data_IF_679879695620
#
_entry.id   IF_679879695620
#
_cell.length_a   1.000
_cell.length_b   1.000
_cell.length_c   1.000
_cell.angle_alpha   90.00
_cell.angle_beta   90.00
_cell.angle_gamma   90.00
#
_symmetry.space_group_name_H-M   'P 1'
#
loop_
_entity.id
_entity.type
_entity.pdbx_description
1 polymer ?
#
# COMPACT_ATOMS: atom_id res chain seq x y z
N UNK A 1 0.55 -11.06 -9.35
CA UNK A 1 1.27 -11.28 -8.30
C UNK A 1 0.96 -12.84 -8.10
N UNK A 2 2.12 -13.56 -7.99
CA UNK A 2 2.29 -14.89 -7.85
C UNK A 2 2.98 -15.42 -6.33
N UNK A 3 2.24 -16.20 -5.38
CA UNK A 3 2.51 -16.74 -4.45
C UNK A 3 2.33 -18.20 -4.59
N UNK A 4 3.75 -18.21 -3.88
CA UNK A 4 4.26 -19.44 -3.86
C UNK A 4 4.78 -20.54 -2.55
N UNK A 5 3.52 -21.51 -1.95
CA UNK A 5 3.68 -21.86 -0.72
C UNK A 5 5.69 -22.46 -0.74
N UNK A 6 5.84 -22.02 0.54
CA UNK A 6 7.67 -22.23 1.01
C UNK A 6 7.62 -22.87 2.43
N UNK A 7 8.40 -23.57 2.82
CA UNK A 7 8.69 -23.91 4.15
C UNK A 7 10.06 -22.89 4.67
N UNK A 8 10.13 -21.93 5.26
CA UNK A 8 11.24 -21.17 5.63
C UNK A 8 12.14 -21.47 6.92
N UNK A 9 13.11 -22.26 6.71
CA UNK A 9 13.35 -22.86 7.84
C UNK A 9 14.27 -21.84 8.82
N UNK A 10 14.48 -20.64 8.72
CA UNK A 10 15.10 -20.00 9.58
C UNK A 10 14.25 -18.95 10.05
N UNK A 11 12.94 -18.89 9.47
CA UNK A 11 11.82 -17.73 9.83
C UNK A 11 11.95 -16.42 9.79
N UNK A 12 12.93 -15.91 9.17
CA UNK A 12 13.15 -14.53 8.91
C UNK A 12 12.76 -14.10 7.28
N UNK A 13 12.25 -12.80 7.18
CA UNK A 13 11.61 -11.83 6.35
C UNK A 13 12.85 -11.69 5.57
N UNK A 14 12.72 -11.70 4.11
CA UNK A 14 14.05 -11.17 3.61
C UNK A 14 13.00 -11.05 1.92
N UNK A 15 13.94 -9.77 1.20
CA UNK A 15 13.39 -9.26 0.16
C UNK A 15 14.78 -9.11 -0.61
N UNK A 16 14.87 -9.74 -2.18
CA UNK A 16 16.28 -9.92 -2.72
C UNK A 16 15.92 -10.08 -4.70
N UNK A 17 16.87 -9.42 -4.97
CA UNK A 17 16.67 -9.84 -6.42
C UNK A 17 17.04 -11.69 -6.53
N UNK A 18 16.37 -11.98 -7.47
CA UNK A 18 16.76 -13.58 -7.86
C UNK A 18 17.66 -13.78 -8.99
N UNK A 19 18.74 -14.93 -8.40
CA UNK A 19 19.25 -15.26 -9.23
C UNK A 19 19.33 -16.73 -9.65
N UNK A 20 18.52 -17.59 -10.71
CA UNK A 20 17.85 -18.81 -10.44
C UNK A 20 18.78 -19.75 -11.13
N UNK A 21 19.01 -21.10 -11.06
CA UNK A 21 19.39 -21.80 -12.35
C UNK A 21 18.49 -23.64 -12.02
N UNK A 22 18.25 -24.14 -12.94
CA UNK A 22 17.90 -25.29 -13.01
C UNK A 22 18.97 -26.42 -12.73
N UNK A 23 19.76 -26.10 -12.74
CA UNK A 23 21.08 -26.90 -12.64
C UNK A 23 21.84 -26.56 -11.38
N UNK A 24 21.89 -27.81 -10.21
CA UNK A 24 22.57 -27.90 -9.17
C UNK A 24 23.65 -27.10 -8.95
N UNK A 25 23.77 -26.09 -7.73
CA UNK A 25 25.24 -25.56 -7.75
C UNK A 25 26.41 -26.28 -6.61
N UNK A 26 27.63 -26.59 -6.56
CA UNK A 26 28.71 -27.06 -5.81
C UNK A 26 29.25 -25.81 -5.04
N UNK A 27 28.61 -25.45 -3.93
CA UNK A 27 29.67 -24.27 -3.14
C UNK A 27 30.89 -24.58 -2.69
N UNK A 28 31.22 -25.59 -2.45
CA UNK A 28 32.98 -25.72 -2.46
C UNK A 28 32.88 -26.17 -4.17
N UNK A 29 34.40 -24.92 -4.16
CA UNK A 29 34.89 -25.12 -5.49
C UNK A 29 34.02 -24.54 -6.80
N UNK A 30 32.91 -24.63 -6.71
CA UNK A 30 31.66 -24.04 -7.06
C UNK A 30 31.50 -22.43 -7.10
N UNK A 31 31.81 -21.89 -5.84
CA UNK A 31 31.76 -20.62 -5.73
C UNK A 31 33.11 -20.02 -4.99
N UNK A 32 33.14 -18.78 -5.77
CA UNK A 32 34.76 -17.84 -4.52
C UNK A 32 34.34 -16.87 -3.22
N UNK A 33 34.79 -18.04 -2.38
CA UNK A 33 33.92 -17.12 -0.96
C UNK A 33 34.63 -15.54 -0.52
N UNK A 34 35.41 -15.37 -1.35
CA UNK A 34 36.40 -13.99 -0.93
C UNK A 34 35.50 -13.05 -1.56
N UNK A 35 34.86 -13.43 -3.23
CA UNK A 35 34.56 -12.38 -3.92
C UNK A 35 33.34 -12.24 -4.39
N UNK A 36 32.17 -13.83 -3.75
CA UNK A 36 30.80 -14.30 -3.90
C UNK A 36 30.73 -14.27 -5.13
N UNK A 37 31.65 -14.79 -6.07
CA UNK A 37 31.02 -15.37 -7.58
C UNK A 37 31.03 -16.75 -7.81
N UNK A 38 30.55 -17.23 -8.66
CA UNK A 38 30.31 -19.23 -8.88
C UNK A 38 31.49 -18.86 -10.28
N UNK A 39 32.22 -19.48 -10.08
CA UNK A 39 33.09 -19.93 -10.56
C UNK A 39 33.14 -21.34 -11.29
N UNK A 40 32.15 -22.04 -10.79
CA UNK A 40 31.95 -23.56 -11.59
C UNK A 40 31.31 -23.55 -12.89
N UNK A 41 32.96 -24.37 -13.63
CA UNK A 41 32.45 -23.82 -15.05
C UNK A 41 31.53 -24.57 -15.85
N UNK A 42 30.65 -23.97 -16.60
CA UNK A 42 29.64 -24.43 -17.10
C UNK A 42 28.37 -24.15 -16.82
N UNK A 43 28.86 -23.96 -15.60
CA UNK A 43 27.20 -23.83 -14.57
C UNK A 43 26.26 -21.88 -15.14
N UNK A 44 25.11 -22.52 -15.24
CA UNK A 44 24.52 -21.60 -16.24
C UNK A 44 24.67 -19.60 -15.50
N UNK A 45 25.01 -20.11 -14.01
CA UNK A 45 25.32 -18.90 -12.84
C UNK A 45 26.57 -18.31 -12.87
N UNK A 46 27.84 -19.11 -13.88
CA UNK A 46 28.76 -19.14 -14.02
C UNK A 46 29.04 -17.16 -13.93
N UNK A 47 30.01 -16.55 -12.93
CA UNK A 47 30.38 -15.18 -13.49
C UNK A 47 29.59 -14.07 -12.71
N UNK A 48 28.61 -15.13 -12.57
CA UNK A 48 27.15 -14.10 -11.27
C UNK A 48 27.82 -13.76 -9.75
N UNK A 49 27.79 -12.71 -9.15
CA UNK A 49 27.44 -12.35 -8.04
C UNK A 49 26.83 -13.20 -7.46
N UNK A 50 26.87 -13.45 -5.77
CA UNK A 50 25.94 -14.16 -4.96
C UNK A 50 25.32 -12.72 -3.68
N UNK A 51 26.38 -11.58 -3.52
CA UNK A 51 26.20 -11.01 -2.68
C UNK A 51 24.64 -10.01 -2.85
N UNK A 52 24.01 -10.00 -2.11
CA UNK A 52 22.75 -9.09 -1.56
C UNK A 52 21.81 -9.68 -2.86
N UNK A 53 21.47 -11.28 -3.13
CA UNK A 53 20.59 -11.44 -4.02
C UNK A 53 20.22 -13.03 -3.59
N UNK A 54 18.88 -13.37 -4.22
CA UNK A 54 18.34 -14.61 -3.13
C UNK A 54 18.73 -15.70 -4.40
N UNK A 55 19.54 -17.12 -4.29
CA UNK A 55 19.96 -18.17 -5.01
C UNK A 55 18.84 -18.81 -4.63
N UNK A 56 18.76 -19.14 -6.30
CA UNK A 56 17.28 -20.46 -6.51
C UNK A 56 17.60 -21.72 -7.47
N UNK A 57 17.97 -22.61 -6.85
CA UNK A 57 18.62 -23.65 -7.19
C UNK A 57 17.61 -25.52 -6.88
N UNK A 58 17.87 -26.15 -7.75
CA UNK A 58 16.79 -27.34 -7.43
C UNK A 58 17.65 -28.10 -6.23
N UNK A 59 18.68 -28.12 -6.16
CA UNK A 59 19.56 -28.67 -5.06
C UNK A 59 21.20 -28.20 -4.88
N UNK A 60 21.82 -28.64 -3.94
CA UNK A 60 23.22 -27.92 -3.76
C UNK A 60 23.93 -29.27 -3.83
N UNK A 61 24.95 -29.40 -4.49
CA UNK A 61 26.22 -30.77 -4.71
C UNK A 61 27.25 -30.49 -4.13
N UNK A 62 27.45 -32.12 -3.31
CA UNK A 62 28.94 -31.64 -2.63
C UNK A 62 28.77 -32.72 -1.71
N UNK A 63 29.77 -33.76 -0.51
CA UNK A 63 29.45 -34.72 0.05
C UNK A 63 29.32 -33.86 1.87
N UNK A 64 30.90 -33.31 1.99
CA UNK A 64 30.99 -33.01 3.50
C UNK A 64 31.50 -31.63 3.36
N UNK A 65 31.97 -31.23 2.65
CA UNK A 65 32.16 -30.05 2.95
C UNK A 65 31.82 -28.45 2.47
N UNK A 66 30.72 -28.54 1.71
CA UNK A 66 29.48 -27.83 1.22
C UNK A 66 29.71 -27.04 2.46
N UNK A 67 29.22 -27.04 3.55
CA UNK A 67 28.83 -26.28 4.72
C UNK A 67 29.76 -25.19 4.84
N UNK A 68 30.99 -25.70 4.52
CA UNK A 68 32.05 -24.36 4.94
C UNK A 68 32.60 -23.42 4.08
N UNK A 69 32.08 -23.81 2.56
CA UNK A 69 31.96 -23.06 1.36
C UNK A 69 30.94 -21.68 2.11
N UNK A 70 30.06 -22.17 2.23
CA UNK A 70 28.78 -21.02 2.98
C UNK A 70 28.66 -20.33 4.04
N UNK A 71 29.64 -20.81 5.38
CA UNK A 71 30.21 -20.25 6.34
C UNK A 71 31.23 -19.23 5.40
N UNK A 72 32.17 -19.74 4.82
CA UNK A 72 33.25 -18.55 4.28
C UNK A 72 32.78 -17.44 3.91
N UNK A 73 31.26 -17.73 2.61
CA UNK A 73 30.59 -16.22 2.18
C UNK A 73 30.56 -15.74 2.95
N UNK A 74 29.58 -16.05 4.50
CA UNK A 74 29.21 -15.41 5.13
C UNK A 74 29.77 -14.38 6.39
N UNK A 75 31.24 -15.07 6.51
CA UNK A 75 32.69 -14.53 7.19
C UNK A 75 32.64 -13.23 6.50
N UNK A 76 33.23 -13.63 5.06
CA UNK A 76 33.41 -12.79 4.47
C UNK A 76 32.51 -11.64 3.50
N UNK A 77 31.12 -11.68 4.05
CA UNK A 77 30.19 -10.77 3.61
C UNK A 77 29.87 -11.02 2.42
N UNK A 78 29.71 -12.02 1.44
CA UNK A 78 29.62 -12.47 0.42
C UNK A 78 27.97 -13.28 0.00
N UNK A 79 27.92 -13.91 1.37
CA UNK A 79 26.48 -14.45 0.68
C UNK A 79 25.63 -14.56 0.31
N UNK A 80 24.74 -14.89 -0.20
CA UNK A 80 23.26 -14.62 -0.48
C UNK A 80 22.35 -13.95 0.73
N UNK A 81 21.44 -13.50 0.24
CA UNK A 81 20.05 -12.61 0.79
C UNK A 81 19.45 -13.64 1.68
N UNK A 82 19.74 -14.92 0.74
CA UNK A 82 18.76 -16.22 0.89
C UNK A 82 19.03 -17.35 0.04
N UNK A 83 18.98 -18.65 0.50
CA UNK A 83 18.73 -19.87 -0.70
C UNK A 83 17.60 -20.05 -0.79
N UNK A 84 16.86 -20.89 -1.88
CA UNK A 84 15.88 -21.59 -1.86
C UNK A 84 15.92 -22.50 -2.79
N UNK A 85 15.68 -23.88 -2.14
CA UNK A 85 15.99 -25.12 -2.91
C UNK A 85 14.22 -26.00 -2.70
N UNK A 86 14.50 -26.47 -3.67
CA UNK A 86 13.34 -27.66 -4.01
C UNK A 86 13.48 -28.90 -3.70
N UNK A 87 14.97 -29.59 -3.18
CA UNK A 87 15.76 -30.93 -2.52
C UNK A 87 16.43 -30.15 -1.39
N UNK A 88 16.34 -29.93 -0.13
CA UNK A 88 17.26 -29.80 1.11
C UNK A 88 18.00 -30.83 1.27
N UNK A 89 19.46 -30.69 1.24
CA UNK A 89 19.98 -31.38 2.00
C UNK A 89 20.63 -31.05 3.23
N UNK A 90 21.12 -32.08 4.47
CA UNK A 90 21.38 -32.04 5.72
C UNK A 90 22.99 -31.15 5.70
N UNK A 91 23.56 -31.32 4.44
CA UNK A 91 24.80 -30.11 4.59
C UNK A 91 24.67 -28.62 4.32
N UNK A 92 23.83 -28.20 3.12
CA UNK A 92 23.30 -26.91 3.16
C UNK A 92 22.63 -26.42 3.97
N UNK A 93 21.54 -27.22 4.90
CA UNK A 93 21.05 -26.50 5.95
C UNK A 93 21.81 -26.30 6.71
N UNK A 94 22.92 -27.02 7.09
CA UNK A 94 24.09 -27.05 8.14
C UNK A 94 25.07 -25.47 8.00
N UNK A 95 24.93 -25.70 6.96
CA UNK A 95 26.45 -24.62 6.16
C UNK A 95 25.17 -23.17 6.12
N UNK A 96 23.94 -22.92 5.92
CA UNK A 96 23.07 -22.26 6.07
C UNK A 96 22.85 -21.33 7.87
N UNK A 97 22.32 -22.55 8.33
CA UNK A 97 22.36 -22.23 10.11
C UNK A 97 23.73 -21.20 10.41
N UNK A 98 25.21 -21.74 10.26
CA UNK A 98 26.20 -21.37 10.68
C UNK A 98 26.55 -20.40 10.11
N UNK A 99 26.00 -20.03 8.97
CA UNK A 99 26.52 -18.71 8.27
C UNK A 99 25.39 -17.39 8.56
N UNK A 100 24.09 -17.88 9.11
CA UNK A 100 23.03 -16.71 9.05
C UNK A 100 22.52 -16.65 7.90
N UNK A 101 22.45 -17.56 6.82
CA UNK A 101 21.64 -17.72 5.59
C UNK A 101 20.44 -18.10 5.57
N UNK A 102 19.39 -17.35 4.98
CA UNK A 102 17.88 -17.89 5.01
C UNK A 102 18.04 -18.89 4.30
N UNK A 103 17.40 -20.28 5.09
CA UNK A 103 17.29 -21.10 3.60
C UNK A 103 15.60 -21.73 3.57
N UNK A 104 15.34 -21.49 2.34
CA UNK A 104 13.72 -21.59 2.36
C UNK A 104 13.81 -23.22 1.16
N UNK A 105 12.72 -23.98 1.65
CA UNK A 105 12.32 -25.42 0.95
C UNK A 105 10.90 -24.70 0.20
N UNK A 106 10.94 -25.42 -0.95
CA UNK A 106 9.52 -24.87 -2.20
C UNK A 106 9.59 -26.24 -2.55
N UNK A 107 8.43 -26.77 -3.13
CA UNK A 107 7.89 -27.69 -3.81
C UNK A 107 8.27 -28.26 -5.34
N UNK A 108 8.71 -26.89 -6.27
CA UNK A 108 9.02 -26.75 -7.42
C UNK A 108 9.50 -25.43 -7.39
N UNK A 109 10.91 -25.58 -8.00
CA UNK A 109 11.69 -23.67 -8.08
C UNK A 109 11.09 -23.31 -9.61
N UNK A 110 10.69 -23.98 -10.52
CA UNK A 110 9.31 -23.48 -12.11
C UNK A 110 9.38 -22.58 -12.46
N UNK A 111 8.32 -22.43 -11.13
CA UNK A 111 7.48 -20.85 -10.76
C UNK A 111 8.68 -19.99 -10.37
N UNK A 112 9.58 -20.18 -9.58
CA UNK A 112 10.68 -19.15 -9.65
C UNK A 112 11.79 -18.93 -10.49
N UNK A 113 11.73 -19.29 -11.45
CA UNK A 113 12.92 -19.40 -12.84
C UNK A 113 12.07 -17.76 -13.58
N UNK A 114 13.35 -17.32 -14.08
CA UNK A 114 12.88 -16.07 -14.76
C UNK A 114 12.08 -14.74 -13.70
N UNK A 115 12.56 -15.03 -12.65
CA UNK A 115 11.69 -13.37 -11.64
C UNK A 115 12.80 -13.24 -11.68
N UNK A 116 12.74 -11.52 -11.77
CA UNK A 116 13.89 -10.32 -11.35
C UNK A 116 13.99 -10.18 -9.76
N UNK A 117 12.48 -10.38 -9.00
CA UNK A 117 12.76 -10.19 -7.38
C UNK A 117 11.87 -10.79 -6.56
N UNK A 118 11.82 -11.28 -5.59
CA UNK A 118 11.22 -11.96 -4.40
C UNK A 118 11.26 -11.59 -3.54
N UNK A 119 9.97 -11.76 -2.11
CA UNK A 119 10.33 -11.24 -0.88
C UNK A 119 9.71 -12.72 -0.24
N UNK A 120 10.56 -13.37 0.39
CA UNK A 120 10.17 -14.29 1.54
C UNK A 120 9.67 -13.84 2.75
N UNK A 121 8.44 -15.12 3.35
CA UNK A 121 8.35 -14.53 4.20
C UNK A 121 8.12 -16.23 4.90
N UNK A 122 7.40 -16.14 6.29
CA UNK A 122 7.32 -17.34 6.98
C UNK A 122 7.14 -18.64 6.23
N UNK A 123 5.88 -18.55 5.54
CA UNK A 123 5.02 -19.61 4.99
C UNK A 123 5.00 -19.74 3.23
N UNK A 124 5.35 -18.51 2.89
CA UNK A 124 5.22 -17.99 1.37
C UNK A 124 6.17 -17.03 0.91
N UNK A 125 6.62 -17.17 -0.99
CA UNK A 125 7.31 -16.42 -1.46
C UNK A 125 6.20 -15.76 -2.26
N UNK A 126 6.29 -14.28 -2.07
CA UNK A 126 5.54 -13.14 -2.44
C UNK A 126 6.62 -13.16 -4.02
N UNK A 127 6.13 -13.35 -5.23
CA UNK A 127 7.04 -12.87 -6.79
C UNK A 127 6.28 -11.69 -7.21
N UNK A 128 6.75 -10.68 -7.73
CA UNK A 128 6.21 -9.50 -8.27
C UNK A 128 6.27 -9.40 -10.11
N UNK A 129 5.22 -10.12 -10.49
CA UNK A 129 5.61 -9.79 -11.89
C UNK A 129 6.16 -8.81 -12.54
N UNK A 130 7.22 -8.28 -13.11
CA UNK A 130 7.59 -6.85 -13.72
C UNK A 130 7.41 -7.05 -15.03
N UNK A 131 6.21 -7.31 -14.90
CA UNK A 131 5.10 -6.07 -16.25
C UNK A 131 4.53 -5.18 -15.79
N UNK A 132 5.93 -4.47 -14.99
CA UNK A 132 5.67 -2.79 -15.30
C UNK A 132 5.57 -2.51 -16.23
N UNK A 133 5.07 -2.06 -17.27
CA UNK A 133 5.00 -1.70 -18.82
C UNK A 133 6.22 -0.77 -19.18
N UNK A 134 7.50 -1.04 -20.54
CA UNK A 134 8.38 -0.54 -20.43
C UNK A 134 8.27 0.48 -21.00
N UNK A 135 6.99 1.17 -21.40
CA UNK A 135 6.50 2.26 -21.69
C UNK A 135 5.14 2.87 -20.72
N UNK A 136 5.23 3.58 -20.21
CA UNK A 136 4.10 4.46 -19.58
C UNK A 136 2.88 4.39 -20.96
N UNK A 137 1.70 3.06 -20.61
CA UNK A 137 0.89 3.87 -21.91
C UNK A 137 0.47 4.94 -21.31
N UNK A 138 0.73 6.07 -22.40
CA UNK A 138 -0.05 7.17 -22.74
C UNK A 138 -1.33 7.18 -21.84
N UNK A 139 -1.72 7.63 -20.29
CA UNK A 139 -2.94 7.93 -19.96
C UNK A 139 -3.41 8.83 -20.29
N UNK A 140 -4.19 7.88 -21.40
CA UNK A 140 -5.33 8.61 -22.41
C UNK A 140 -5.62 10.22 -22.48
N UNK A 141 -4.70 10.67 -23.59
CA UNK A 141 -5.15 12.20 -23.44
C UNK A 141 -5.23 13.38 -22.20
N UNK A 142 -5.44 14.39 -22.49
CA UNK A 142 -5.88 15.19 -21.39
C UNK A 142 -6.99 15.01 -20.44
N UNK A 143 -7.02 13.88 -19.90
CA UNK A 143 -7.99 13.22 -19.23
C UNK A 143 -8.13 14.09 -18.01
N UNK A 144 -9.34 13.71 -17.49
CA UNK A 144 -10.11 14.27 -16.45
C UNK A 144 -9.17 13.64 -15.15
N UNK A 145 -9.02 14.52 -14.08
CA UNK A 145 -8.39 13.84 -12.88
C UNK A 145 -9.24 12.98 -11.92
N UNK A 146 -9.39 11.76 -10.83
CA UNK A 146 -10.31 11.24 -10.17
C UNK A 146 -9.73 11.48 -8.96
N UNK A 147 -9.85 11.92 -7.95
CA UNK A 147 -9.38 12.14 -6.16
C UNK A 147 -9.88 10.15 -5.67
N UNK A 148 -8.98 9.82 -5.64
CA UNK A 148 -9.71 8.52 -4.69
C UNK A 148 -9.33 8.48 -3.63
N UNK A 149 -10.86 7.86 -2.65
CA UNK A 149 -10.02 8.22 -1.13
C UNK A 149 -10.57 6.70 -0.86
N UNK A 150 -9.28 5.88 -0.49
CA UNK A 150 -9.17 4.47 0.41
C UNK A 150 -9.43 4.88 1.24
N UNK A 151 -10.25 3.99 2.17
CA UNK A 151 -10.67 4.12 3.64
C UNK A 151 -10.16 3.01 4.68
N UNK A 152 -9.30 3.83 5.36
CA UNK A 152 -8.02 3.33 6.17
C UNK A 152 -8.71 1.89 7.10
N UNK A 153 -9.90 2.12 7.04
CA UNK A 153 -10.36 0.04 7.63
C UNK A 153 -10.46 -1.05 5.98
N UNK A 154 -10.15 -0.71 4.75
CA UNK A 154 -10.37 -1.73 3.75
C UNK A 154 -8.40 -1.68 3.76
N UNK A 155 -7.74 -1.11 4.64
CA UNK A 155 -6.02 -1.51 4.05
C UNK A 155 -5.44 -1.81 5.32
N UNK A 156 -6.40 -2.46 6.64
CA UNK A 156 -5.96 -2.07 7.98
C UNK A 156 -6.68 -3.27 8.49
N UNK A 157 -6.18 -4.20 9.78
CA UNK A 157 -7.03 -4.48 10.66
C UNK A 157 -7.15 -3.43 11.80
N UNK A 158 -8.79 -2.76 11.72
CA UNK A 158 -9.15 -1.98 12.65
C UNK A 158 -9.47 -2.97 14.33
N UNK A 159 -9.61 -4.29 14.59
CA UNK A 159 -9.72 -5.18 15.71
C UNK A 159 -8.47 -5.74 16.12
N UNK A 160 -7.27 -5.51 15.36
CA UNK A 160 -5.90 -5.27 16.23
C UNK A 160 -5.62 -4.50 17.26
N UNK A 161 -5.17 -5.02 18.03
CA UNK A 161 -4.37 -4.49 19.14
C UNK A 161 -2.82 -3.60 19.04
N UNK A 162 -2.56 -3.71 18.14
CA UNK A 162 -1.39 -3.07 16.95
C UNK A 162 -2.06 -2.60 15.73
N UNK A 163 -0.85 -1.69 15.06
CA UNK A 163 -1.11 -1.39 13.75
C UNK A 163 -0.88 -2.57 12.92
N UNK A 164 -1.81 -2.54 11.98
CA UNK A 164 -1.31 -4.07 11.29
C UNK A 164 -2.00 -3.91 9.56
N UNK A 165 -1.45 -4.34 8.94
CA UNK A 165 -1.48 -3.49 7.06
C UNK A 165 -2.16 -4.81 6.61
N UNK A 166 -3.10 -4.69 5.98
CA UNK A 166 -3.82 -5.02 4.83
C UNK A 166 -3.37 -5.34 3.19
N UNK A 167 -2.48 -6.26 3.34
CA UNK A 167 -1.48 -5.85 1.92
C UNK A 167 -2.21 -6.38 0.86
N UNK A 168 -3.19 -7.45 0.96
CA UNK A 168 -4.04 -8.37 0.11
C UNK A 168 -5.05 -7.39 -0.32
N UNK A 169 -5.70 -7.18 0.49
CA UNK A 169 -6.57 -5.86 0.18
C UNK A 169 -6.02 -4.58 -0.95
N UNK A 170 -5.09 -4.34 -0.48
CA UNK A 170 -4.21 -3.23 -1.22
C UNK A 170 -4.30 -3.54 -2.24
N UNK A 171 -3.80 -4.65 -2.37
CA UNK A 171 -3.33 -5.28 -3.75
C UNK A 171 -4.19 -5.02 -4.70
N UNK A 172 -5.27 -5.62 -4.24
CA UNK A 172 -6.45 -5.85 -5.22
C UNK A 172 -6.94 -4.77 -5.39
N UNK A 173 -7.54 -3.44 -4.50
CA UNK A 173 -7.14 -2.26 -5.08
C UNK A 173 -6.63 -1.47 -5.75
N UNK A 174 -5.09 -2.05 -5.60
CA UNK A 174 -4.31 -1.20 -6.83
C UNK A 174 -4.83 -1.58 -7.74
N UNK A 175 -4.49 -3.05 -8.14
CA UNK A 175 -4.38 -3.66 -9.67
C UNK A 175 -5.78 -3.33 -10.37
N UNK A 176 -7.17 -2.89 -9.72
CA UNK A 176 -8.21 -2.41 -10.69
C UNK A 176 -8.11 -1.09 -11.23
N UNK A 177 -7.51 -0.43 -10.16
CA UNK A 177 -6.73 1.49 -10.55
C UNK A 177 -6.00 1.44 -11.52
N UNK A 178 -5.12 0.31 -11.18
CA UNK A 178 -4.35 0.53 -12.57
C UNK A 178 -4.77 -0.19 -14.19
N UNK A 179 -5.60 -1.22 -13.21
CA UNK A 179 -6.46 -1.50 -14.92
C UNK A 179 -7.62 -0.61 -15.44
N UNK A 180 -8.36 0.16 -14.98
CA UNK A 180 -8.67 1.16 -15.20
C UNK A 180 -8.43 2.31 -15.76
N UNK A 181 -6.81 2.08 -15.88
CA UNK A 181 -6.53 3.21 -16.59
C UNK A 181 -6.57 5.31 -16.16
N UNK A 182 -7.22 4.95 -15.51
CA UNK A 182 -7.65 6.47 -15.16
C UNK A 182 -6.53 7.29 -14.53
N UNK A 183 -6.28 8.57 -14.60
CA UNK A 183 -5.35 9.59 -14.11
C UNK A 183 -5.84 9.83 -12.49
N UNK A 184 -5.41 9.59 -11.42
CA UNK A 184 -5.74 9.70 -10.13
C UNK A 184 -4.58 10.02 -9.13
N UNK A 185 -5.44 10.88 -8.27
CA UNK A 185 -4.32 11.17 -6.84
C UNK A 185 -5.21 9.99 -5.86
N UNK A 186 -4.54 9.25 -4.96
CA UNK A 186 -4.78 8.36 -4.08
C UNK A 186 -4.86 9.05 -2.23
N UNK A 187 -5.89 8.91 -1.93
CA UNK A 187 -5.72 9.20 -0.67
C UNK A 187 -6.01 8.22 0.85
N UNK A 188 -5.40 7.72 1.76
CA UNK A 188 -5.30 6.31 2.06
C UNK A 188 -6.15 6.93 3.56
N UNK A 189 -6.88 6.21 4.19
CA UNK A 189 -7.01 6.78 5.74
C UNK A 189 -6.23 5.89 6.71
N UNK A 190 -5.70 6.54 7.95
CA UNK A 190 -4.82 6.60 8.73
C UNK A 190 -5.18 4.67 9.90
N UNK A 191 -6.84 4.42 9.61
CA UNK A 191 -6.71 2.62 9.96
C UNK A 191 -6.04 2.50 11.29
N UNK A 192 -5.79 1.71 11.36
CA UNK A 192 -5.39 1.10 12.88
C UNK A 192 -3.52 1.68 13.26
N UNK A 193 -2.96 2.26 12.62
CA UNK A 193 -2.14 3.20 12.28
C UNK A 193 -2.24 4.80 13.13
N UNK A 194 -3.83 4.92 13.15
CA UNK A 194 -3.78 6.60 13.23
C UNK A 194 -4.92 6.33 14.54
N UNK A 195 -5.80 5.97 14.22
CA UNK A 195 -7.56 5.90 15.22
C UNK A 195 -6.66 4.85 16.64
N UNK A 196 -5.92 4.16 16.59
CA UNK A 196 -6.09 2.80 17.80
C UNK A 196 -4.80 3.65 18.60
N UNK A 197 -3.07 4.20 18.41
CA UNK A 197 -2.76 4.90 19.28
C UNK A 197 -3.40 6.70 18.99
N UNK A 198 -4.21 7.37 18.66
CA UNK A 198 -5.00 8.61 18.92
C UNK A 198 -5.60 8.34 20.06
N UNK A 199 -6.91 7.08 19.97
CA UNK A 199 -7.56 6.55 21.36
C UNK A 199 -6.43 6.04 22.36
N UNK A 200 -6.04 5.04 21.89
CA UNK A 200 -5.41 4.90 23.39
C UNK A 200 -4.57 5.36 24.21
N UNK A 201 -3.97 6.73 23.97
CA UNK A 201 -3.74 7.79 24.59
C UNK A 201 -4.27 8.92 24.92
N UNK A 202 -5.84 8.81 24.44
CA UNK A 202 -6.52 10.44 24.77
C UNK A 202 -5.56 11.37 23.80
N UNK A 203 -5.25 11.03 22.59
CA UNK A 203 -4.26 12.50 21.92
C UNK A 203 -5.39 13.65 21.85
N UNK A 204 -6.49 13.48 22.01
CA UNK A 204 -7.36 15.20 21.23
C UNK A 204 -7.99 15.51 22.92
N UNK A 205 -7.61 14.59 23.74
CA UNK A 205 -7.26 16.07 25.41
C UNK A 205 -6.60 16.26 25.67
N UNK A 206 -6.49 17.05 25.86
CA UNK A 206 -5.25 18.36 26.37
C UNK A 206 -3.93 17.67 25.41
N UNK A 207 -4.26 18.06 23.90
CA UNK A 207 -3.59 17.58 22.96
C UNK A 207 -1.60 18.15 23.52
N UNK A 208 -1.60 19.18 23.68
CA UNK A 208 -0.09 19.64 24.05
C UNK A 208 0.50 19.37 25.01
N UNK A 209 0.08 18.27 25.89
CA UNK A 209 1.45 17.76 27.04
C UNK A 209 2.59 17.37 26.54
N UNK A 210 3.39 17.81 26.77
CA UNK A 210 4.70 16.93 26.59
C UNK A 210 4.86 15.97 26.41
N UNK A 211 4.12 14.41 27.29
CA UNK A 211 3.62 13.32 26.93
C UNK A 211 2.46 13.10 25.61
N UNK A 212 1.93 13.78 25.72
CA UNK A 212 0.97 13.78 24.22
C UNK A 212 2.10 14.10 23.21
N UNK A 213 2.19 14.95 22.99
CA UNK A 213 3.52 15.71 22.13
C UNK A 213 4.72 14.15 21.51
N UNK A 214 5.16 13.51 22.50
CA UNK A 214 6.00 12.37 22.30
C UNK A 214 4.55 11.07 21.17
N UNK A 215 3.48 10.78 21.62
CA UNK A 215 2.51 9.87 21.31
C UNK A 215 2.23 11.02 19.88
N UNK A 216 1.72 11.76 19.97
CA UNK A 216 1.66 12.58 18.56
C UNK A 216 3.06 12.49 17.14
N UNK A 217 4.17 12.25 18.01
CA UNK A 217 5.23 12.39 16.81
C UNK A 217 5.13 10.59 15.98
N UNK A 218 4.94 10.09 17.54
CA UNK A 218 4.90 8.41 17.22
C UNK A 218 3.92 7.85 16.26
N UNK A 219 2.41 9.04 16.30
CA UNK A 219 1.35 8.81 15.16
C UNK A 219 1.78 9.27 13.96
N UNK A 220 2.34 10.34 13.87
CA UNK A 220 3.09 10.83 12.20
C UNK A 220 4.05 9.45 11.81
N UNK A 221 4.39 9.32 12.46
CA UNK A 221 5.97 8.02 12.26
C UNK A 221 4.97 7.08 11.60
N UNK A 222 3.90 6.40 12.12
CA UNK A 222 3.00 5.25 12.23
C UNK A 222 2.06 5.42 10.78
N UNK A 223 1.93 6.46 10.26
CA UNK A 223 1.52 7.22 9.27
C UNK A 223 2.26 7.18 7.95
N UNK A 224 3.71 7.87 8.02
CA UNK A 224 4.35 7.57 7.29
C UNK A 224 4.89 6.12 7.03
N UNK A 225 5.11 5.06 8.04
CA UNK A 225 4.83 3.58 7.98
C UNK A 225 3.86 2.88 7.09
N UNK A 226 2.83 3.27 7.23
CA UNK A 226 1.61 3.08 6.71
C UNK A 226 1.50 3.74 5.10
N UNK A 227 2.15 5.03 4.88
CA UNK A 227 2.29 5.22 3.81
C UNK A 227 3.02 4.19 2.88
N UNK A 228 4.30 4.38 2.97
CA UNK A 228 5.28 3.50 2.72
C UNK A 228 4.50 2.29 2.00
N UNK A 229 4.08 1.49 2.97
CA UNK A 229 3.65 0.25 2.92
C UNK A 229 2.83 0.35 1.56
N UNK A 230 1.99 0.89 2.01
CA UNK A 230 0.75 1.24 0.84
C UNK A 230 1.68 1.78 -0.82
N UNK A 231 1.82 2.60 -0.74
CA UNK A 231 2.93 2.75 -1.85
C UNK A 231 3.79 1.48 -2.42
N UNK A 232 4.20 0.56 -1.86
CA UNK A 232 5.11 -0.88 -1.87
C UNK A 232 4.37 -1.46 -2.44
N UNK A 233 2.90 -1.98 -2.08
CA UNK A 233 1.64 -2.48 -2.90
C UNK A 233 1.30 -1.64 -3.99
N UNK A 234 0.90 -1.06 -4.03
CA UNK A 234 0.32 -0.30 -5.14
C UNK A 234 1.31 -0.07 -6.84
N UNK A 235 2.85 -0.14 -6.21
CA UNK A 235 3.59 0.02 -6.97
C UNK A 235 3.95 -1.11 -7.96
N UNK A 236 3.79 -2.82 -6.83
CA UNK A 236 4.15 -3.73 -6.94
C UNK A 236 2.72 -4.22 -8.37
N UNK A 237 1.57 -3.49 -8.38
CA UNK A 237 0.52 -3.65 -8.64
C UNK A 237 0.67 -2.75 -10.19
N UNK A 238 1.61 -2.08 -10.42
CA UNK A 238 1.57 -1.50 -11.49
C UNK A 238 1.94 0.36 -11.81
N UNK A 239 1.01 0.81 -10.48
CA UNK A 239 0.96 2.21 -10.45
C UNK A 239 2.50 2.40 -10.52
N UNK A 240 2.49 3.87 -10.38
CA UNK A 240 3.88 4.64 -9.93
C UNK A 240 3.71 5.28 -8.78
N UNK A 241 3.12 5.19 -7.81
CA UNK A 241 2.79 5.89 -6.22
C UNK A 241 4.16 6.65 -6.51
N UNK A 242 3.56 8.33 -5.66
CA UNK A 242 4.62 8.91 -5.63
C UNK A 242 3.80 9.81 -3.92
N UNK A 243 4.61 9.03 -3.00
CA UNK A 243 4.12 9.54 -1.40
C UNK A 243 4.19 10.91 -1.02
N UNK A 244 2.99 11.72 -0.80
CA UNK A 244 3.23 13.02 -0.58
C UNK A 244 2.86 13.33 1.08
N UNK A 245 4.14 13.51 1.74
CA UNK A 245 3.77 14.12 3.41
C UNK A 245 2.53 15.33 3.13
N UNK A 246 0.92 14.92 4.12
CA UNK A 246 0.41 16.09 3.57
C UNK A 246 0.21 17.31 4.74
N UNK A 247 1.08 17.00 6.11
CA UNK A 247 1.98 17.57 6.90
C UNK A 247 3.27 18.91 6.45
N UNK A 248 3.72 18.19 5.16
CA UNK A 248 4.81 19.13 4.80
C UNK A 248 4.36 20.04 3.06
N UNK A 249 3.19 19.47 2.98
CA UNK A 249 2.85 19.81 1.81
C UNK A 249 1.41 20.71 2.26
N UNK A 250 0.48 20.81 3.42
CA UNK A 250 -0.17 21.91 3.71
C UNK A 250 0.34 22.66 4.84
N UNK A 251 -0.30 23.96 5.05
CA UNK A 251 -0.01 24.48 6.28
C UNK A 251 -1.58 24.74 6.89
N UNK A 252 -2.05 24.61 8.47
CA UNK A 252 -3.55 25.03 8.91
C UNK A 252 -3.12 26.39 9.81
N UNK A 253 -3.87 27.84 9.24
CA UNK A 253 -3.71 28.53 10.82
C UNK A 253 -4.24 28.10 11.72
N UNK A 254 -4.72 29.25 12.83
CA UNK A 254 -5.69 28.83 14.12
C UNK A 254 -7.47 28.71 13.77
N UNK A 255 -7.77 29.83 12.92
CA UNK A 255 -9.25 29.47 12.53
C UNK A 255 -9.22 28.37 11.57
N UNK A 256 -8.67 27.61 11.18
CA UNK A 256 -8.79 26.11 10.56
C UNK A 256 -8.89 26.43 8.79
N UNK A 257 -8.08 27.50 8.17
CA UNK A 257 -8.16 27.64 6.90
C UNK A 257 -6.70 26.97 6.84
N UNK A 258 -6.83 25.62 5.47
CA UNK A 258 -5.72 25.51 4.95
C UNK A 258 -5.18 25.97 4.11
N UNK A 259 -4.15 26.27 3.99
CA UNK A 259 -2.99 26.64 2.83
C UNK A 259 -2.16 25.39 1.91
N UNK A 260 -1.97 25.62 1.24
CA UNK A 260 -0.72 24.49 0.31
C UNK A 260 0.46 24.87 -0.23
N UNK A 261 1.13 24.12 0.07
CA UNK A 261 3.24 24.92 -0.34
C UNK A 261 3.51 24.20 -1.58
N UNK A 262 2.61 23.87 -2.50
CA UNK A 262 3.13 23.79 -3.94
C UNK A 262 3.72 22.44 -4.71
N UNK A 263 3.58 21.89 -4.46
CA UNK A 263 3.95 20.35 -5.30
C UNK A 263 2.94 21.03 -6.69
N UNK A 264 3.60 20.70 -7.78
CA UNK A 264 2.89 20.46 -8.97
C UNK A 264 2.12 19.40 -9.22
N UNK A 265 1.34 19.57 -8.32
CA UNK A 265 0.39 18.11 -8.79
C UNK A 265 0.41 17.58 -10.21
N UNK A 266 -0.51 18.83 -10.72
CA UNK A 266 -0.93 18.37 -12.32
C UNK A 266 0.73 18.18 -13.02
N UNK A 267 1.93 18.69 -12.87
CA UNK A 267 2.74 18.05 -14.08
C UNK A 267 3.66 16.23 -12.98
N UNK A 268 2.91 16.39 -12.08
CA UNK A 268 3.32 14.83 -11.43
C UNK A 268 2.12 13.73 -12.23
N UNK A 269 0.91 14.51 -12.72
CA UNK A 269 0.03 13.35 -12.95
C UNK A 269 0.21 13.24 -14.64
N UNK A 270 0.69 14.96 -15.47
CA UNK A 270 1.35 14.36 -16.44
C UNK A 270 2.48 13.50 -16.90
N UNK A 271 3.13 13.55 -16.03
CA UNK A 271 4.30 12.73 -15.84
C UNK A 271 4.30 11.20 -15.81
N UNK A 272 2.94 10.62 -15.22
CA UNK A 272 2.43 9.24 -15.31
C UNK A 272 2.46 8.77 -13.78
N UNK A 273 3.15 9.68 -12.86
CA UNK A 273 2.84 9.66 -11.58
C UNK A 273 1.65 9.81 -10.81
N UNK A 274 1.58 8.87 -10.19
CA UNK A 274 -0.20 8.86 -8.84
C UNK A 274 0.57 9.54 -7.59
N UNK A 275 -0.01 10.78 -6.93
CA UNK A 275 0.26 11.08 -6.04
C UNK A 275 -0.73 10.74 -4.75
N UNK A 276 0.17 10.17 -3.95
CA UNK A 276 -0.49 9.43 -2.49
C UNK A 276 -0.34 10.35 -1.06
N UNK A 277 -1.55 11.07 -1.20
CA UNK A 277 -1.52 11.40 0.02
C UNK A 277 -2.08 10.48 1.16
N UNK A 278 -2.45 11.28 2.57
CA UNK A 278 -2.87 10.37 4.20
C UNK A 278 -3.62 10.91 5.00
N UNK A 279 -4.41 10.53 5.82
CA UNK A 279 -4.41 11.38 6.72
C UNK A 279 -3.52 11.32 8.07
N UNK A 280 -3.34 12.53 8.19
CA UNK A 280 -2.16 12.68 9.20
C UNK A 280 -2.45 13.59 10.57
N UNK A 281 -1.84 14.00 11.95
CA UNK A 281 -1.75 14.77 12.62
C UNK A 281 -0.96 15.84 12.18
N UNK A 282 -1.11 16.64 12.13
CA UNK A 282 -0.55 18.39 12.08
C UNK A 282 -0.40 19.41 13.28
N UNK A 283 0.08 20.38 13.17
CA UNK A 283 0.04 21.47 13.86
C UNK A 283 -1.10 22.51 12.94
N UNK A 284 -2.14 23.08 13.89
CA UNK A 284 -3.02 24.12 13.84
C UNK A 284 -2.51 25.31 14.62
N UNK A 285 -1.46 26.08 14.07
CA UNK A 285 -1.53 27.23 14.68
C UNK A 285 -0.33 26.09 16.16
N UNK A 286 -0.48 26.74 17.35
CA UNK A 286 -0.12 26.29 18.42
C UNK A 286 -0.71 25.00 19.16
N UNK A 287 -1.91 24.48 18.50
CA UNK A 287 -2.45 22.98 18.91
C UNK A 287 -1.93 22.12 17.58
N UNK A 288 -1.82 20.72 18.37
CA UNK A 288 -2.14 19.37 17.43
C UNK A 288 -3.07 18.97 17.15
N UNK A 289 -3.84 18.24 15.79
CA UNK A 289 -5.19 17.81 15.37
C UNK A 289 -4.72 17.06 14.58
N UNK A 290 -6.09 16.46 13.70
CA UNK A 290 -5.96 15.55 12.56
C UNK A 290 -6.42 16.16 11.49
N UNK A 291 -5.53 16.48 10.07
CA UNK A 291 -6.35 16.77 8.75
C UNK A 291 -6.45 15.32 8.24
N UNK A 292 -7.68 15.46 7.96
CA UNK A 292 -8.77 14.00 7.78
C UNK A 292 -8.03 13.87 6.36
N UNK A 293 -8.29 12.47 6.05
CA UNK A 293 -8.07 11.98 4.91
C UNK A 293 -9.22 12.67 3.36
N UNK A 294 -10.20 13.00 4.52
CA UNK A 294 -11.62 13.63 3.51
C UNK A 294 -11.03 14.82 3.42
N UNK A 295 -10.78 15.62 4.06
CA UNK A 295 -10.63 17.07 4.16
C UNK A 295 -9.57 16.83 3.31
N UNK A 296 -8.21 16.21 3.14
CA UNK A 296 -6.97 16.70 2.09
C UNK A 296 -7.78 15.72 0.69
N UNK A 297 -8.54 15.06 0.11
CA UNK A 297 -9.42 14.70 -1.08
C UNK A 297 -10.29 15.87 -1.42
N UNK A 298 -10.74 16.72 -0.56
CA UNK A 298 -11.43 17.71 -1.26
C UNK A 298 -10.08 18.92 -1.83
N UNK A 299 -9.35 18.46 -1.07
CA UNK A 299 -8.05 20.08 -1.28
C UNK A 299 -7.30 19.35 -2.34
N UNK A 300 -7.14 18.62 -3.24
CA UNK A 300 -6.23 17.93 -3.80
C UNK A 300 -6.85 17.87 -5.01
N UNK A 301 -8.17 17.47 -4.65
CA UNK A 301 -9.54 17.80 -6.01
C UNK A 301 -9.57 18.69 -6.74
N UNK A 302 -9.99 20.26 -5.46
CA UNK A 302 -9.71 21.40 -5.80
C UNK A 302 -8.41 21.71 -6.90
N UNK A 303 -7.37 21.38 -6.13
CA UNK A 303 -5.73 22.11 -6.92
C UNK A 303 -5.61 21.38 -7.72
N UNK A 304 -5.99 19.92 -8.29
CA UNK A 304 -5.76 19.25 -9.44
C UNK A 304 -6.94 19.44 -10.17
N UNK A 305 -7.92 20.16 -10.22
CA UNK A 305 -9.07 20.44 -11.48
C UNK A 305 -9.76 18.76 -11.35
N UNK A 306 -9.72 18.57 -10.15
CA UNK A 306 -10.46 16.72 -10.49
C UNK A 306 -11.96 16.93 -10.79
N UNK A 307 -12.49 16.08 -11.50
CA UNK A 307 -14.26 15.56 -11.69
C UNK A 307 -15.15 15.65 -10.94
N UNK A 308 -13.98 14.34 -9.72
CA UNK A 308 -15.12 13.66 -8.84
C UNK A 308 -13.68 13.41 -7.77
N UNK A 309 -14.72 12.95 -6.89
CA UNK A 309 -13.84 12.02 -5.47
C UNK A 309 -14.65 11.04 -5.17
N UNK A 310 -14.06 10.07 -5.70
CA UNK A 310 -14.84 8.17 -5.20
C UNK A 310 -14.13 7.97 -3.24
N UNK A 311 -14.93 7.80 -2.39
CA UNK A 311 -14.74 7.34 -1.27
C UNK A 311 -15.04 5.75 -1.90
N UNK A 312 -14.03 5.21 -1.34
CA UNK A 312 -13.92 3.51 -1.12
C UNK A 312 -14.16 3.22 0.36
N UNK A 313 -15.21 2.64 0.54
CA UNK A 313 -15.61 2.27 2.09
C UNK A 313 -15.99 1.10 2.29
N UNK A 314 -15.91 0.24 3.69
CA UNK A 314 -17.05 -1.13 3.84
C UNK A 314 -18.07 -1.14 3.27
N UNK A 315 -18.93 -0.02 3.39
CA UNK A 315 -20.47 0.48 2.86
C UNK A 315 -21.06 0.16 1.80
N UNK A 316 -21.88 -0.54 0.92
CA UNK A 316 -22.25 -0.30 -0.14
C UNK A 316 -22.74 0.73 -0.71
N UNK A 317 -22.88 1.85 0.34
CA UNK A 317 -23.06 3.75 0.12
C UNK A 317 -23.82 4.28 1.26
N UNK A 318 -24.74 4.97 1.28
CA UNK A 318 -25.59 5.45 2.16
C UNK A 318 -26.73 4.94 2.20
N UNK A 319 -27.19 4.81 3.54
CA UNK A 319 -28.64 4.15 4.01
C UNK A 319 -29.41 4.89 4.76
N UNK A 320 -30.72 4.85 4.56
CA UNK A 320 -31.50 5.82 5.04
C UNK A 320 -31.61 4.92 6.19
N UNK A 321 -31.51 5.38 7.39
CA UNK A 321 -31.72 4.76 8.67
C UNK A 321 -33.16 4.76 9.40
N UNK A 322 -34.03 5.41 8.42
CA UNK A 322 -35.41 5.22 8.89
C UNK A 322 -36.39 4.21 7.87
N UNK A 323 -35.67 4.38 6.61
CA UNK A 323 -36.83 3.07 5.81
C UNK A 323 -35.64 1.87 5.31
N UNK A 324 -34.31 1.73 5.78
CA UNK A 324 -33.32 0.70 5.46
C UNK A 324 -33.05 0.79 3.76
N UNK A 325 -33.44 1.78 3.20
CA UNK A 325 -33.53 1.56 1.52
C UNK A 325 -32.17 2.55 1.22
N UNK A 326 -31.16 1.81 0.63
CA UNK A 326 -29.96 2.91 -0.25
C UNK A 326 -30.29 4.09 -0.66
N UNK A 327 -29.31 5.34 -0.71
CA UNK A 327 -29.68 6.26 -1.03
C UNK A 327 -29.11 6.73 -2.13
N UNK A 328 -29.32 6.69 -2.91
CA UNK A 328 -28.83 6.74 -4.88
C UNK A 328 -28.26 8.22 -4.70
N UNK A 329 -28.75 9.16 -4.52
CA UNK A 329 -28.41 11.02 -4.46
C UNK A 329 -28.84 11.49 -3.48
N UNK A 330 -27.50 12.49 -3.09
CA UNK A 330 -27.26 13.12 -2.00
C UNK A 330 -27.48 14.81 -2.63
N UNK A 331 -27.89 15.63 -2.02
CA UNK A 331 -27.90 16.52 -2.53
C UNK A 331 -28.03 17.61 -1.55
N UNK A 332 -27.63 19.16 -1.60
CA UNK A 332 -27.53 19.93 -0.58
C UNK A 332 -28.99 20.64 -0.22
N UNK A 333 -29.92 19.99 -1.42
CA UNK A 333 -31.42 20.36 -0.73
C UNK A 333 -32.15 19.14 0.30
N UNK A 334 -31.75 17.90 -0.26
CA UNK A 334 -32.15 16.88 0.64
C UNK A 334 -30.97 16.55 1.88
N UNK A 335 -30.09 16.76 2.33
CA UNK A 335 -29.29 16.65 3.04
C UNK A 335 -29.38 16.98 4.71
N UNK A 336 -30.33 18.43 4.71
CA UNK A 336 -30.59 18.85 6.33
C UNK A 336 -31.39 18.03 6.51
N UNK A 337 -32.38 16.81 5.74
CA UNK A 337 -33.44 16.18 6.39
C UNK A 337 -32.54 14.60 6.51
N UNK A 338 -31.80 14.20 6.05
CA UNK A 338 -30.94 13.15 5.87
C UNK A 338 -29.55 13.38 6.83
N UNK A 339 -28.99 14.29 7.17
CA UNK A 339 -28.19 14.49 8.35
C UNK A 339 -29.15 14.37 9.86
N UNK A 340 -30.02 15.11 9.99
CA UNK A 340 -30.64 14.47 11.38
C UNK A 340 -31.17 12.98 11.29
N UNK A 341 -31.57 12.82 10.35
CA UNK A 341 -32.12 11.06 10.67
C UNK A 341 -30.64 10.30 10.79
N UNK A 342 -28.92 10.32 10.59
CA UNK A 342 -28.22 9.88 10.29
C UNK A 342 -27.80 10.37 11.69
N UNK A 343 -27.60 11.34 12.34
CA UNK A 343 -26.93 11.90 13.98
C UNK A 343 -27.91 11.08 14.69
N UNK A 344 -29.48 11.00 14.93
CA UNK A 344 -30.55 10.66 15.43
C UNK A 344 -30.52 9.01 15.73
N UNK A 345 -29.79 8.39 14.57
CA UNK A 345 -30.01 6.77 14.58
C UNK A 345 -28.70 6.39 14.61
N UNK A 346 -27.68 6.89 14.31
CA UNK A 346 -26.43 6.07 14.09
C UNK A 346 -26.14 5.82 15.41
N UNK A 347 -25.43 4.78 16.00
CA UNK A 347 -24.07 4.21 16.86
C UNK A 347 -23.30 4.83 16.21
N UNK A 348 -22.10 4.73 15.44
CA UNK A 348 -21.17 5.34 14.80
C UNK A 348 -21.35 6.59 15.69
N UNK A 349 -20.87 7.06 16.48
CA UNK A 349 -20.81 7.93 17.44
C UNK A 349 -19.58 9.08 16.98
N UNK A 350 -18.70 8.69 15.94
CA UNK A 350 -17.72 9.23 15.68
C UNK A 350 -18.00 10.37 13.85
N UNK A 351 -19.02 10.48 13.92
CA UNK A 351 -19.48 11.53 12.61
C UNK A 351 -19.12 10.86 11.00
N UNK A 352 -18.14 10.08 11.24
CA UNK A 352 -17.66 9.93 9.92
C UNK A 352 -18.35 9.78 8.92
N UNK A 353 -19.19 9.15 8.26
CA UNK A 353 -19.98 9.26 7.39
C UNK A 353 -21.06 10.39 7.19
N UNK A 354 -21.12 11.64 8.39
CA UNK A 354 -21.68 12.62 8.10
C UNK A 354 -20.39 13.70 7.48
N UNK A 355 -19.38 13.61 8.13
CA UNK A 355 -18.49 14.63 7.76
C UNK A 355 -18.12 14.51 6.36
N UNK A 356 -17.75 13.05 5.76
CA UNK A 356 -17.33 12.79 4.80
C UNK A 356 -18.46 13.38 3.89
N UNK A 357 -19.94 12.82 4.00
CA UNK A 357 -20.97 13.31 2.91
C UNK A 357 -20.99 15.23 3.16
N UNK A 358 -20.60 15.88 4.30
CA UNK A 358 -20.14 17.37 4.05
C UNK A 358 -18.86 17.84 3.56
N UNK A 359 -18.11 17.56 3.38
CA UNK A 359 -16.95 17.67 2.77
C UNK A 359 -17.20 16.96 1.31
N UNK A 360 -17.73 16.28 0.66
CA UNK A 360 -18.02 16.08 -0.34
C UNK A 360 -19.39 16.59 -0.89
N UNK A 361 -20.53 17.12 -0.16
CA UNK A 361 -21.71 18.46 -0.67
C UNK A 361 -20.58 20.10 -0.77
N UNK A 362 -19.49 19.88 0.13
CA UNK A 362 -18.88 21.29 -0.37
C UNK A 362 -17.86 21.22 -1.53
N UNK A 363 -17.84 19.73 -2.02
CA UNK A 363 -16.98 19.46 -3.15
C UNK A 363 -18.04 19.96 -4.64
N UNK A 364 -19.04 19.49 -4.47
CA UNK A 364 -20.26 20.07 -5.64
C UNK A 364 -19.86 21.80 -5.45
N UNK A 365 -20.08 22.34 -4.92
CA UNK A 365 -19.86 24.07 -5.14
C UNK A 365 -18.76 24.15 -5.96
N UNK A 366 -17.51 23.56 -6.10
CA UNK A 366 -16.51 23.62 -6.81
C UNK A 366 -16.71 23.03 -8.52
N UNK A 367 -18.16 22.66 -8.23
CA UNK A 367 -18.52 21.21 -9.74
C UNK A 367 -17.60 20.09 -10.12
N UNK A 368 -16.89 19.51 -8.55
CA UNK A 368 -16.93 17.97 -8.47
C UNK A 368 -17.92 17.00 -7.76
N UNK A 369 -17.64 16.48 -8.19
CA UNK A 369 -18.93 14.93 -7.65
C UNK A 369 -18.70 14.28 -6.95
N UNK A 370 -19.29 13.81 -5.68
CA UNK A 370 -18.55 12.35 -4.67
C UNK A 370 -19.96 11.17 -4.85
N UNK A 371 -18.84 9.86 -5.44
CA UNK A 371 -19.17 8.89 -5.36
C UNK A 371 -18.67 8.29 -3.69
N UNK A 372 -19.58 7.19 -3.02
CA UNK A 372 -19.84 6.47 -2.04
C UNK A 372 -20.07 5.07 -2.58
N UNK A 373 -18.53 4.50 -2.38
CA UNK A 373 -18.87 3.02 -2.89
C UNK A 373 -18.17 2.52 -1.85
N UNK A 374 -18.68 0.79 -1.73
CA UNK A 374 -17.85 -0.39 -1.08
C UNK A 374 -16.45 -0.69 -1.92
N UNK A 375 -15.42 -0.75 -1.14
CA UNK A 375 -14.40 -0.76 -1.60
C UNK A 375 -13.75 -2.28 -1.53
N UNK A 376 -14.82 -2.86 -1.42
CA UNK A 376 -14.07 -4.92 -0.97
C UNK A 376 -14.97 -5.19 -2.27
N UNK A 377 -15.82 -4.49 -3.16
CA UNK A 377 -16.19 -5.63 -3.95
C UNK A 377 -15.73 -4.67 -5.37
N UNK A 378 -14.90 -5.64 -6.33
CA UNK A 378 -13.92 -5.30 -7.23
C UNK A 378 -15.04 -4.75 -8.56
N UNK A 379 -16.42 -5.23 -8.48
CA UNK A 379 -17.35 -4.82 -10.20
C UNK A 379 -17.51 -3.53 -9.39
N UNK A 380 -17.62 -2.95 -8.39
CA UNK A 380 -18.67 -2.02 -8.05
C UNK A 380 -17.09 -0.61 -7.73
N UNK A 381 -15.69 -1.15 -7.67
CA UNK A 381 -14.63 -0.33 -7.88
C UNK A 381 -14.54 0.56 -9.00
N UNK A 382 -14.74 -0.92 -10.13
CA UNK A 382 -14.46 -1.04 -11.65
C UNK A 382 -15.60 -0.03 -12.17
N UNK A 383 -17.19 -0.13 -11.52
CA UNK A 383 -18.35 0.37 -12.41
C UNK A 383 -17.92 1.90 -11.84
N UNK A 384 -17.13 2.33 -10.85
CA UNK A 384 -17.39 3.72 -9.90
C UNK A 384 -16.20 4.68 -11.10
N UNK A 385 -15.56 3.73 -11.08
CA UNK A 385 -14.24 4.53 -11.59
C UNK A 385 -14.28 4.56 -12.99
N UNK A 386 -15.35 4.09 -14.12
CA UNK A 386 -15.84 4.36 -15.25
C UNK A 386 -16.84 5.31 -15.61
N UNK A 387 -16.99 5.56 -14.50
CA UNK A 387 -18.32 7.03 -13.98
C UNK A 387 -19.76 6.42 -13.96
N UNK A 388 -20.30 5.51 -14.10
CA UNK A 388 -21.58 4.77 -13.70
C UNK A 388 -21.83 4.60 -12.15
N UNK A 389 -23.43 5.26 -11.93
CA UNK A 389 -23.66 6.08 -10.75
C UNK A 389 -24.81 4.77 -9.93
N UNK A 390 -24.66 3.66 -9.95
CA UNK A 390 -25.07 2.79 -9.14
C UNK A 390 -25.30 2.97 -7.52
N UNK A 391 -24.59 3.65 -6.82
CA UNK A 391 -24.36 4.09 -5.59
C UNK A 391 -24.78 5.50 -5.13
N UNK A 392 -24.06 5.45 -4.13
CA UNK A 392 -24.77 7.06 -3.30
C UNK A 392 -23.68 8.03 -3.98
N UNK A 393 -24.39 8.56 -5.35
CA UNK A 393 -23.78 10.24 -5.63
C UNK A 393 -23.93 11.68 -4.89
N UNK A 394 -23.30 12.13 -4.77
CA UNK A 394 -23.32 13.13 -4.03
C UNK A 394 -22.94 14.24 -5.36
N UNK A 395 -23.94 15.08 -5.27
CA UNK A 395 -24.13 16.20 -6.79
C UNK A 395 -25.09 17.75 -6.33
N UNK A 396 -24.86 18.49 -7.53
CA UNK A 396 -25.28 19.93 -7.13
C UNK A 396 -26.75 19.75 -7.55
N UNK A 397 -27.20 19.11 -8.29
CA UNK A 397 -28.55 18.67 -8.33
C UNK A 397 -28.76 17.03 -8.16
N UNK A 398 -30.45 17.49 -8.18
CA UNK A 398 -31.04 16.09 -8.93
C UNK A 398 -30.88 15.91 -10.15
N UNK A 399 -29.94 15.28 -10.53
CA UNK A 399 -29.89 14.31 -11.95
C UNK A 399 -31.32 13.70 -12.28
N UNK A 400 -31.86 14.34 -12.82
CA UNK A 400 -33.31 14.18 -13.17
C UNK A 400 -32.61 12.84 -15.14
N UNK A 401 -32.75 11.97 -14.38
CA UNK A 401 -31.64 10.70 -15.34
C UNK A 401 -33.37 9.98 -15.16
#
# INVERSE_FOLDING_TARGET
MLKIPCTNISGVTVSGRVIASTVSLSFYGGTDPLTGNIIQRGHPLEGTNLRDKILVIPSATGSTVGNWALYRLSVHKNAPLAIVLSTPDSVTATGCMMGSIPLVVVSDISALLGLEKIEINNNEIIAYSDDLPSSIPPRSTPGEVVVIKIGGSLITHKESTVPAFDAEQTAILGRIIFDSKVRCILVHGAGSYGHSPVKAHNLLENPNSREKRIFWSEVVSLQYELSNLVCEVLRREGLIPWPVQPDAFFSMDENGNLFNHGLNLINMLEKGYTPVFYGVPMLFGSRTGILSGDDIALQVARLSGAKSIIHFTKNDGVTDPTTGNPVKLITPSNWPTLEVKLKDTSKDATGGIVNKIKTLLEATSFGISGLIVDGRNPQKIDEALAGNSGYTRIDKCLSEN
#
